data_IF_984724923774
#
_entry.id   IF_984724923774
#
_cell.length_a   1.000
_cell.length_b   1.000
_cell.length_c   1.000
_cell.angle_alpha   90.00
_cell.angle_beta   90.00
_cell.angle_gamma   90.00
#
_symmetry.space_group_name_H-M   'P 1'
#
loop_
_entity.id
_entity.type
_entity.pdbx_description
1 polymer ?
#
# COMPACT_ATOMS: atom_id res chain seq x y z
N UNK A 1 -4.04 5.00 52.45
CA UNK A 1 -3.40 5.48 51.13
C UNK A 1 -3.51 4.10 50.46
N UNK A 2 -4.51 3.32 50.31
CA UNK A 2 -4.68 2.23 49.14
C UNK A 2 -5.60 2.64 47.77
N UNK A 3 -6.48 3.41 47.70
CA UNK A 3 -7.39 3.97 46.69
C UNK A 3 -6.24 4.29 45.57
N UNK A 4 -5.85 5.62 46.27
CA UNK A 4 -4.62 5.64 45.26
C UNK A 4 -3.61 5.30 43.81
N UNK A 5 -3.16 4.47 45.44
CA UNK A 5 -2.11 3.48 44.04
C UNK A 5 -3.05 2.32 43.23
N UNK A 6 -4.43 2.02 43.58
CA UNK A 6 -5.35 1.33 42.64
C UNK A 6 -5.66 1.94 41.57
N UNK A 7 -6.30 3.28 41.47
CA UNK A 7 -6.43 4.02 40.34
C UNK A 7 -5.44 4.26 39.41
N UNK A 8 -3.78 4.91 40.17
CA UNK A 8 -2.61 4.98 38.96
C UNK A 8 -2.46 3.58 38.15
N UNK A 9 -2.70 2.56 39.22
CA UNK A 9 -2.37 0.68 38.32
C UNK A 9 -3.37 0.42 37.52
N UNK A 10 -4.40 0.85 37.71
CA UNK A 10 -5.32 0.90 36.53
C UNK A 10 -5.16 1.56 35.32
N UNK A 11 -4.69 2.80 35.52
CA UNK A 11 -4.60 3.75 34.60
C UNK A 11 -3.58 3.75 33.80
N UNK A 12 -2.40 2.96 34.71
CA UNK A 12 -0.92 3.04 33.72
C UNK A 12 -1.34 1.45 32.80
N UNK A 13 -2.46 0.43 33.46
CA UNK A 13 -2.49 -0.72 32.73
C UNK A 13 -3.42 -0.44 31.14
N UNK A 14 -4.70 0.57 31.57
CA UNK A 14 -5.81 1.14 30.07
C UNK A 14 -4.60 2.04 29.69
N UNK A 15 -3.47 2.38 30.25
CA UNK A 15 -3.04 3.81 28.95
C UNK A 15 -1.40 2.41 28.14
N UNK A 16 -1.45 1.69 28.74
CA UNK A 16 -0.21 0.45 28.27
C UNK A 16 -1.34 -0.52 27.47
N UNK A 17 -2.30 -0.43 27.66
CA UNK A 17 -3.40 -1.69 26.61
C UNK A 17 -4.01 -0.29 25.09
N UNK A 18 -4.21 0.93 25.37
CA UNK A 18 -4.30 1.68 24.35
C UNK A 18 -2.56 1.90 23.58
N UNK A 19 -1.81 1.95 24.13
CA UNK A 19 -0.34 2.14 23.22
C UNK A 19 0.11 0.66 22.70
N UNK A 20 -0.93 -0.59 23.32
CA UNK A 20 -0.19 -1.73 22.46
C UNK A 20 -1.35 -2.44 21.20
N UNK A 21 -2.26 -1.65 21.10
CA UNK A 21 -3.28 -2.25 19.68
C UNK A 21 -2.34 -0.88 18.68
N UNK A 22 -1.51 -1.32 18.02
CA UNK A 22 -1.33 -0.65 16.70
C UNK A 22 -1.98 -1.38 15.65
N UNK A 23 -2.92 -0.58 15.12
CA UNK A 23 -3.49 -0.77 14.13
C UNK A 23 -3.42 -1.48 12.69
N UNK A 24 -4.47 -2.25 12.66
CA UNK A 24 -4.43 -3.22 11.39
C UNK A 24 -3.42 -1.34 10.04
N UNK A 25 -4.40 -0.70 10.20
CA UNK A 25 -4.02 0.31 8.79
C UNK A 25 -2.53 0.84 9.30
N UNK A 26 -2.06 0.95 10.43
CA UNK A 26 -1.06 1.60 10.99
C UNK A 26 0.28 0.31 10.28
N UNK A 27 0.15 -0.85 10.65
CA UNK A 27 0.81 -2.30 10.33
C UNK A 27 0.83 -2.60 8.77
N UNK A 28 -0.34 -2.11 7.71
CA UNK A 28 -0.37 -2.02 6.68
C UNK A 28 0.64 -1.01 5.99
N UNK A 29 0.34 0.59 6.68
CA UNK A 29 1.08 1.67 6.23
C UNK A 29 2.64 1.67 6.37
N UNK A 30 3.11 0.56 7.45
CA UNK A 30 4.46 -0.28 8.07
C UNK A 30 5.40 -0.89 6.55
N UNK A 31 4.43 -1.76 5.87
CA UNK A 31 4.17 -2.55 5.33
C UNK A 31 4.59 -1.83 4.13
N UNK A 32 3.92 -0.97 3.37
CA UNK A 32 3.60 -0.04 2.44
C UNK A 32 4.66 0.88 2.24
N UNK A 33 5.51 1.57 3.35
CA UNK A 33 6.43 2.19 3.42
C UNK A 33 7.90 1.32 3.25
N UNK A 34 7.69 0.18 3.45
CA UNK A 34 8.86 -0.90 3.36
C UNK A 34 9.27 -1.51 1.82
N UNK A 35 7.72 -1.64 1.40
CA UNK A 35 8.01 -2.03 0.20
C UNK A 35 7.92 -1.84 -1.44
N UNK A 36 7.59 -0.15 -1.08
CA UNK A 36 7.59 0.60 -2.03
C UNK A 36 8.82 1.45 -1.68
N UNK A 37 9.61 2.05 -2.97
CA UNK A 37 9.93 2.91 -3.47
C UNK A 37 10.18 4.34 -2.39
N UNK A 38 10.80 5.43 -2.00
CA UNK A 38 10.33 6.46 -0.70
C UNK A 38 9.85 7.27 -1.92
N UNK A 39 9.81 7.53 -3.40
CA UNK A 39 9.38 8.45 -4.22
C UNK A 39 7.67 7.89 -4.75
N UNK A 40 7.75 6.35 -4.52
CA UNK A 40 6.17 5.65 -5.04
C UNK A 40 5.38 5.63 -3.76
N UNK A 41 5.96 5.79 -2.43
CA UNK A 41 5.18 5.78 -1.12
C UNK A 41 4.67 6.96 -1.12
N UNK A 42 5.79 8.40 -1.42
CA UNK A 42 5.31 10.07 -1.56
C UNK A 42 3.63 9.78 -2.55
N UNK A 43 4.14 9.13 -3.83
CA UNK A 43 3.07 9.61 -4.44
C UNK A 43 1.95 9.01 -4.17
N UNK A 44 1.94 7.67 -3.78
CA UNK A 44 0.50 7.25 -3.08
C UNK A 44 -0.05 7.99 -1.82
N UNK A 45 1.19 8.78 -0.88
CA UNK A 45 0.46 9.03 0.20
C UNK A 45 -0.53 10.76 -0.68
N UNK A 46 0.20 11.29 -1.69
CA UNK A 46 -0.28 12.35 -2.28
C UNK A 46 -1.29 12.42 -3.28
N UNK A 47 -1.89 10.98 -3.56
CA UNK A 47 -3.28 10.51 -3.84
C UNK A 47 -3.98 10.41 -3.05
N UNK A 48 -3.68 9.74 -1.85
CA UNK A 48 -4.48 9.73 -0.60
C UNK A 48 -5.16 11.25 0.01
N UNK A 49 -4.58 12.02 -0.46
CA UNK A 49 -5.30 13.20 0.18
C UNK A 49 -5.75 13.88 -1.61
N UNK A 50 -5.29 14.24 -2.27
CA UNK A 50 -6.14 14.72 -3.81
C UNK A 50 -7.01 13.82 -4.32
N UNK A 51 -6.50 12.51 -4.29
CA UNK A 51 -7.37 11.44 -5.63
C UNK A 51 -8.09 10.38 -4.71
N UNK A 52 -8.91 10.56 -3.49
CA UNK A 52 -8.97 9.43 -3.04
C UNK A 52 -9.68 8.24 -3.44
N UNK A 53 -10.31 8.30 -4.60
CA UNK A 53 -10.95 6.95 -5.67
C UNK A 53 -9.41 6.47 -6.19
N UNK A 54 -8.76 7.38 -6.73
CA UNK A 54 -7.57 6.48 -7.16
C UNK A 54 -6.70 5.88 -6.41
N UNK A 55 -6.34 6.31 -4.96
CA UNK A 55 -5.73 6.01 -4.31
C UNK A 55 -6.65 4.23 -4.08
N UNK A 56 -7.81 4.89 -3.72
CA UNK A 56 -8.73 3.22 -3.18
C UNK A 56 -8.15 1.72 -4.19
N UNK A 57 -8.97 2.33 -5.02
CA UNK A 57 -8.02 1.65 -6.67
C UNK A 57 -7.18 1.16 -6.37
N UNK A 58 -5.49 1.79 -6.30
CA UNK A 58 -4.27 1.25 -6.32
C UNK A 58 -3.98 0.53 -4.94
N UNK A 59 -5.03 0.89 -3.46
CA UNK A 59 -4.88 0.60 -2.59
C UNK A 59 -5.51 -1.42 -3.06
N UNK A 60 -6.34 -1.18 -3.33
CA UNK A 60 -7.11 -2.51 -3.12
C UNK A 60 -6.05 -3.63 -4.26
N UNK A 61 -5.68 -3.03 -5.22
CA UNK A 61 -4.44 -3.84 -6.17
C UNK A 61 -3.20 -4.21 -4.98
N UNK A 62 -2.79 -3.54 -4.15
CA UNK A 62 -1.34 -3.70 -3.90
C UNK A 62 -1.70 -4.23 -2.48
N UNK A 63 -3.10 -3.94 -1.63
CA UNK A 63 -3.42 -4.63 -0.34
C UNK A 63 -4.67 -5.80 -0.54
N UNK A 64 -4.56 -6.38 -1.18
CA UNK A 64 -5.99 -7.58 -1.07
C UNK A 64 -5.70 -8.19 0.34
N UNK A 65 -7.10 -9.29 0.03
CA UNK A 65 -7.60 -9.39 1.66
C UNK A 65 -7.03 -9.99 2.04
N UNK A 66 -5.67 -11.08 1.35
CA UNK A 66 -4.78 -12.03 1.83
C UNK A 66 -3.97 -11.00 2.49
N UNK A 67 -3.14 -10.01 2.00
CA UNK A 67 -2.15 -9.25 2.75
C UNK A 67 -2.26 -8.25 4.07
N UNK A 68 -4.08 -8.14 4.33
CA UNK A 68 -4.66 -7.67 5.50
C UNK A 68 -4.42 -8.97 6.60
N UNK A 69 -5.00 -9.95 5.94
CA UNK A 69 -5.19 -11.52 7.03
C UNK A 69 -3.87 -12.05 7.44
N UNK A 70 -2.87 -11.45 6.43
CA UNK A 70 -1.39 -11.99 6.78
C UNK A 70 -0.20 -10.76 7.53
N UNK A 71 -0.87 -9.52 7.44
CA UNK A 71 -0.27 -8.44 7.84
C UNK A 71 0.73 -8.48 9.17
N UNK A 72 0.73 -9.28 9.69
CA UNK A 72 1.87 -9.58 11.08
C UNK A 72 2.98 -10.16 10.86
N UNK A 73 2.86 -11.92 9.93
CA UNK A 73 3.26 -12.33 9.46
C UNK A 73 4.39 -11.70 8.10
N UNK A 74 4.02 -10.72 7.31
CA UNK A 74 4.72 -9.74 6.56
C UNK A 74 5.23 -9.54 7.34
N UNK A 75 5.40 -8.20 8.59
CA UNK A 75 5.79 -7.51 9.54
C UNK A 75 7.15 -8.39 9.65
N UNK A 76 6.78 -9.77 10.46
CA UNK A 76 7.98 -10.35 10.97
C UNK A 76 9.00 -11.02 10.02
N UNK A 77 8.43 -11.24 8.83
CA UNK A 77 9.13 -11.44 7.86
C UNK A 77 9.99 -10.46 7.50
N UNK A 78 9.82 -9.03 7.45
CA UNK A 78 10.25 -7.92 7.15
C UNK A 78 11.71 -7.58 7.86
N UNK A 79 11.11 -7.88 9.07
CA UNK A 79 11.99 -7.21 10.26
C UNK A 79 12.79 -8.49 10.45
N UNK A 80 12.88 -9.87 10.46
CA UNK A 80 13.58 -10.95 10.53
C UNK A 80 14.64 -11.19 8.96
N UNK A 81 14.57 -10.45 8.05
CA UNK A 81 15.31 -10.36 7.10
C UNK A 81 16.05 -8.99 6.38
N UNK A 82 15.46 -8.16 7.56
CA UNK A 82 16.40 -6.55 7.08
C UNK A 82 15.71 -5.83 6.09
N UNK A 83 14.58 -6.00 5.76
CA UNK A 83 13.74 -5.34 4.77
C UNK A 83 13.28 -6.35 3.30
N UNK A 84 12.82 -5.67 2.24
CA UNK A 84 12.67 -6.46 1.13
C UNK A 84 13.84 -6.16 0.22
N UNK A 85 13.86 -7.44 -0.81
CA UNK A 85 15.22 -7.20 -1.28
C UNK A 85 14.97 -6.84 -3.34
N UNK A 86 13.32 -6.19 -3.51
CA UNK A 86 12.84 -5.27 -4.64
C UNK A 86 11.77 -5.16 -3.88
N UNK A 87 11.85 -3.32 -3.84
CA UNK A 87 11.01 -2.16 -4.15
C UNK A 87 9.89 -2.40 -5.19
N UNK A 88 8.72 -1.83 -5.09
CA UNK A 88 7.55 -1.53 -5.85
C UNK A 88 8.41 -0.20 -6.11
N UNK A 89 8.56 0.10 -7.89
CA UNK A 89 8.94 1.92 -8.03
C UNK A 89 7.59 2.87 -8.36
N UNK A 90 8.12 3.63 -8.75
CA UNK A 90 7.02 4.50 -9.24
C UNK A 90 6.48 4.73 -10.20
N UNK A 91 7.25 3.95 -11.27
CA UNK A 91 6.52 3.73 -12.48
C UNK A 91 5.48 2.80 -12.36
N UNK A 92 5.45 1.73 -11.73
CA UNK A 92 4.49 1.00 -11.16
C UNK A 92 3.20 1.25 -10.55
N UNK A 93 3.64 2.24 -9.76
CA UNK A 93 1.94 3.21 -9.03
C UNK A 93 1.62 4.54 -10.59
N UNK A 94 2.40 4.47 -10.85
CA UNK A 94 1.80 5.84 -12.45
C UNK A 94 0.65 4.94 -13.09
N UNK A 95 1.88 3.88 -13.33
CA UNK A 95 0.87 2.65 -14.10
C UNK A 95 -0.67 2.20 -13.71
N UNK A 96 -1.03 1.82 -12.79
CA UNK A 96 -1.97 1.82 -11.57
C UNK A 96 -2.50 2.78 -11.86
N UNK A 97 -2.29 4.14 -11.28
CA UNK A 97 -2.95 5.49 -11.22
C UNK A 97 -3.75 5.64 -12.81
N UNK A 98 -2.74 5.83 -14.01
CA UNK A 98 -3.15 5.34 -15.12
C UNK A 98 -4.46 4.87 -15.57
N UNK A 99 -4.26 3.41 -15.38
CA UNK A 99 -5.50 2.49 -15.09
C UNK A 99 -6.51 3.13 -14.32
N UNK A 100 -6.65 3.45 -13.61
CA UNK A 100 -7.56 3.76 -12.30
C UNK A 100 -8.63 5.16 -13.30
N UNK A 101 -7.60 5.95 -14.08
CA UNK A 101 -8.08 6.88 -14.84
C UNK A 101 -8.75 6.80 -15.97
N UNK A 102 -8.59 5.42 -16.17
CA UNK A 102 -9.02 5.18 -17.59
C UNK A 102 -8.20 5.46 -18.28
N UNK A 103 -7.09 6.27 -18.65
CA UNK A 103 -5.89 6.58 -19.41
C UNK A 103 -5.05 5.51 -20.23
N UNK A 104 -5.68 5.16 -21.35
CA UNK A 104 -5.30 4.58 -22.48
C UNK A 104 -4.26 4.54 -22.75
N UNK A 105 -3.22 3.70 -23.63
CA UNK A 105 -2.08 4.42 -24.61
C UNK A 105 -2.13 5.15 -25.42
N UNK A 106 -1.61 6.32 -25.65
CA UNK A 106 -1.60 6.69 -26.60
C UNK A 106 -1.08 6.73 -28.42
N UNK A 107 -0.20 5.35 -27.94
CA UNK A 107 0.44 4.94 -29.43
C UNK A 107 -0.22 3.81 -29.89
N UNK A 108 -0.62 3.93 -30.80
CA UNK A 108 -1.50 3.59 -32.26
C UNK A 108 -0.79 2.45 -33.03
N UNK A 109 -1.07 1.62 -33.17
CA UNK A 109 0.34 0.26 -33.79
C UNK A 109 -0.83 -0.18 -34.63
N UNK A 110 -0.71 -0.21 -36.13
CA UNK A 110 -1.52 -0.73 -36.86
C UNK A 110 -0.73 -1.99 -37.66
N UNK A 111 -1.81 -3.41 -37.29
CA UNK A 111 -1.53 -5.07 -37.52
C UNK A 111 -2.50 -5.30 -38.63
N UNK A 112 -2.14 -5.01 -40.01
CA UNK A 112 -2.86 -6.04 -40.89
C UNK A 112 -4.02 -4.36 -41.13
N UNK A 113 -5.32 -4.36 -40.87
CA UNK A 113 -6.10 -3.64 -41.02
C UNK A 113 -6.81 -3.48 -39.52
N UNK A 114 -6.40 -3.93 -38.43
CA UNK A 114 -6.81 -3.40 -37.16
C UNK A 114 -5.73 -2.34 -36.64
N UNK A 115 -6.47 -1.26 -35.93
CA UNK A 115 -5.70 -0.23 -35.34
C UNK A 115 -6.07 -0.65 -33.81
N UNK A 116 -4.67 -0.93 -32.84
CA UNK A 116 -4.94 -1.23 -31.65
C UNK A 116 -4.10 -0.67 -30.83
N UNK A 117 -3.99 -0.03 -29.80
CA UNK A 117 -3.26 0.56 -28.87
C UNK A 117 -1.53 -0.44 -28.62
N UNK A 118 -0.47 0.11 -28.74
CA UNK A 118 0.84 -0.48 -28.56
C UNK A 118 0.55 -1.55 -27.19
N UNK A 119 0.40 -1.18 -26.03
CA UNK A 119 -0.12 -2.23 -24.65
C UNK A 119 -0.68 -3.07 -25.45
N UNK A 120 -1.59 -3.22 -25.90
CA UNK A 120 -2.51 -4.52 -26.42
C UNK A 120 -1.80 -5.46 -27.31
N UNK A 121 -1.10 -4.65 -28.02
CA UNK A 121 -0.27 -5.34 -29.50
C UNK A 121 0.61 -5.97 -28.49
N UNK A 122 1.28 -5.50 -27.19
CA UNK A 122 2.72 -6.04 -26.78
C UNK A 122 2.03 -7.50 -25.75
N UNK A 123 0.77 -7.19 -25.44
CA UNK A 123 0.47 -8.55 -24.48
C UNK A 123 -0.21 -9.52 -25.18
N UNK A 124 0.10 -9.74 -26.48
CA UNK A 124 -1.01 -10.44 -27.57
C UNK A 124 0.51 -10.94 -28.42
N UNK A 125 1.96 -10.88 -28.11
CA UNK A 125 2.96 -11.07 -28.98
C UNK A 125 3.51 -12.41 -28.44
#
# INVERSE_FOLDING_TARGET
MKKMRSLMEQKKQQENYEKQTVSVQDKVDFVLKVVLEPQAYQHLKNLKENEPNVYQYIFNELVGQEVIQNIDYLIAIIQSRGGVPRRIPLDVIIYLERQAKGIKSQIKVKRGDEVMDLGSYLKKG
#
